data_IF_525600043650
#
_entry.id   IF_525600043650
#
_cell.length_a   1.000
_cell.length_b   1.000
_cell.length_c   1.000
_cell.angle_alpha   90.00
_cell.angle_beta   90.00
_cell.angle_gamma   90.00
#
_symmetry.space_group_name_H-M   'P 1'
#
loop_
_entity.id
_entity.type
_entity.pdbx_description
1 polymer ?
#
# COMPACT_ATOMS: atom_id res chain seq x y z
N UNK A 1 24.97 13.21 -1.24
CA UNK A 1 25.77 11.97 -0.94
C UNK A 1 24.61 11.03 -1.19
N UNK A 2 24.31 10.32 -1.68
CA UNK A 2 23.56 8.88 -1.80
C UNK A 2 24.78 8.23 -0.85
N UNK A 3 23.77 7.99 0.32
CA UNK A 3 24.07 6.63 1.37
C UNK A 3 24.51 5.55 0.43
N UNK A 4 25.64 4.32 0.30
CA UNK A 4 25.43 3.47 -0.14
C UNK A 4 25.24 2.43 0.96
N UNK A 5 23.58 2.32 0.58
CA UNK A 5 23.08 1.04 1.11
C UNK A 5 23.23 -0.39 1.22
N UNK A 6 24.58 -0.63 0.40
CA UNK A 6 25.64 -1.77 0.88
C UNK A 6 26.41 -1.82 1.79
N UNK A 7 26.77 -0.50 1.96
CA UNK A 7 27.79 -0.03 3.17
C UNK A 7 26.97 0.18 4.39
N UNK A 8 25.29 0.33 4.41
CA UNK A 8 24.79 0.91 5.25
C UNK A 8 24.25 -1.20 5.99
N UNK A 9 23.78 -1.77 4.83
CA UNK A 9 23.30 -2.87 5.21
C UNK A 9 24.86 -3.88 5.73
N UNK A 10 25.76 -3.59 5.22
CA UNK A 10 27.01 -4.23 5.74
C UNK A 10 27.47 -3.59 7.02
N UNK A 11 26.84 -2.71 7.74
CA UNK A 11 27.87 -1.68 9.17
C UNK A 11 26.82 -2.00 10.04
N UNK A 12 25.45 -1.83 9.95
CA UNK A 12 24.27 -1.97 10.87
C UNK A 12 23.43 -3.66 10.80
N UNK A 13 22.99 -3.59 9.08
CA UNK A 13 22.18 -4.72 8.82
C UNK A 13 22.51 -6.36 8.94
N UNK A 14 23.40 -6.57 8.59
CA UNK A 14 23.52 -7.84 8.87
C UNK A 14 23.16 -8.86 7.76
N UNK A 15 23.75 -10.18 7.56
CA UNK A 15 23.16 -10.86 6.47
C UNK A 15 21.91 -10.92 6.32
N UNK A 16 21.09 -11.15 7.10
CA UNK A 16 19.37 -11.42 6.76
C UNK A 16 18.62 -10.33 6.58
N UNK A 17 19.22 -8.90 7.05
CA UNK A 17 18.55 -7.73 6.44
C UNK A 17 19.34 -7.66 4.59
N UNK A 18 20.37 -7.48 4.43
CA UNK A 18 20.96 -7.98 2.93
C UNK A 18 19.85 -8.78 2.55
N UNK A 19 19.40 -9.93 2.52
CA UNK A 19 19.00 -10.96 1.85
C UNK A 19 17.59 -10.43 2.23
N UNK A 20 16.62 -10.19 2.88
CA UNK A 20 15.03 -9.52 3.05
C UNK A 20 15.28 -8.46 2.30
N UNK A 21 15.97 -7.35 2.29
CA UNK A 21 16.25 -5.94 1.23
C UNK A 21 16.62 -6.58 -0.51
N UNK A 22 17.22 -7.60 -0.38
CA UNK A 22 17.48 -8.50 -1.92
C UNK A 22 16.15 -9.07 -2.72
N UNK A 23 15.55 -9.79 -1.62
CA UNK A 23 14.42 -10.54 -1.93
C UNK A 23 13.12 -9.11 -2.35
N UNK A 24 13.21 -8.63 -1.23
CA UNK A 24 11.52 -7.14 -1.65
C UNK A 24 12.32 -6.43 -3.30
N UNK A 25 13.55 -6.41 -3.48
CA UNK A 25 13.86 -5.34 -4.60
C UNK A 25 13.51 -6.78 -5.97
N UNK A 26 14.52 -8.21 -5.79
CA UNK A 26 13.83 -8.89 -6.78
C UNK A 26 12.43 -9.27 -7.08
N UNK A 27 11.61 -9.63 -5.85
CA UNK A 27 9.92 -9.62 -5.74
C UNK A 27 9.88 -8.33 -6.51
N UNK A 28 9.96 -7.38 -6.86
CA UNK A 28 9.61 -6.10 -7.35
C UNK A 28 9.78 -5.92 -9.28
N UNK A 29 10.96 -6.33 -9.56
CA UNK A 29 11.31 -7.29 -10.40
C UNK A 29 10.38 -8.14 -11.38
N UNK A 30 10.37 -9.17 -10.61
CA UNK A 30 9.75 -10.04 -11.22
C UNK A 30 7.87 -9.89 -10.94
N UNK A 31 7.27 -8.29 -10.56
CA UNK A 31 6.02 -7.90 -10.39
C UNK A 31 5.39 -9.25 -9.65
N UNK A 32 5.99 -9.46 -8.38
CA UNK A 32 5.14 -10.30 -7.40
C UNK A 32 4.97 -9.28 -6.46
N UNK A 33 3.60 -9.16 -6.11
CA UNK A 33 3.48 -8.55 -4.74
C UNK A 33 3.84 -9.04 -3.44
N UNK A 34 4.34 -8.76 -2.26
CA UNK A 34 5.24 -8.39 -1.26
C UNK A 34 3.84 -7.94 -0.03
N UNK A 35 3.81 -8.80 1.00
CA UNK A 35 2.66 -8.34 2.22
C UNK A 35 3.76 -8.05 3.15
N UNK A 36 4.08 -7.17 3.57
CA UNK A 36 5.30 -6.54 4.49
C UNK A 36 4.43 -6.86 6.04
N UNK A 37 5.06 -7.67 6.81
CA UNK A 37 4.78 -7.63 8.56
C UNK A 37 5.16 -6.45 9.11
N UNK A 38 5.89 -6.53 10.03
CA UNK A 38 6.00 -5.36 10.99
C UNK A 38 7.51 -4.70 10.71
N UNK A 39 8.35 -4.19 12.01
CA UNK A 39 9.47 -3.31 11.94
C UNK A 39 10.98 -3.50 11.55
N UNK A 40 10.62 -4.92 11.09
CA UNK A 40 12.00 -5.33 10.50
C UNK A 40 11.81 -5.56 9.24
N UNK A 41 10.60 -6.05 8.55
CA UNK A 41 10.47 -6.09 6.96
C UNK A 41 10.30 -4.30 6.38
N UNK A 42 9.97 -3.64 7.89
CA UNK A 42 9.72 -2.60 7.34
C UNK A 42 11.13 -1.61 6.51
N UNK A 43 11.92 -2.03 8.22
CA UNK A 43 13.23 -1.12 7.90
C UNK A 43 13.97 -1.84 6.14
N UNK A 44 13.70 -3.00 6.13
CA UNK A 44 14.55 -3.43 4.89
C UNK A 44 13.70 -3.10 3.76
N UNK A 45 12.34 -2.74 3.78
CA UNK A 45 11.29 -2.04 2.53
C UNK A 45 12.36 -0.56 2.54
N UNK A 46 12.68 0.14 3.76
CA UNK A 46 13.24 1.45 3.62
C UNK A 46 14.76 1.63 2.96
N UNK A 47 15.36 0.37 3.23
CA UNK A 47 16.51 0.37 1.99
C UNK A 47 16.40 -0.17 1.15
N UNK A 48 15.66 -0.90 0.01
CA UNK A 48 15.06 -1.46 -0.93
C UNK A 48 14.64 -0.13 -1.95
N UNK A 49 13.24 0.83 -0.58
CA UNK A 49 12.99 1.95 -2.09
C UNK A 49 13.84 2.83 -2.04
N UNK A 50 15.21 3.20 -1.15
CA UNK A 50 15.86 3.97 -1.57
C UNK A 50 17.16 3.50 -2.47
N UNK A 51 17.18 2.24 -2.75
CA UNK A 51 18.26 1.63 -3.72
C UNK A 51 17.01 1.76 -5.01
N UNK A 52 15.74 1.31 -5.01
CA UNK A 52 14.89 1.48 -6.40
C UNK A 52 13.66 2.02 -5.77
N UNK A 53 13.01 3.04 -5.55
CA UNK A 53 11.85 3.64 -5.22
C UNK A 53 10.47 3.52 -5.68
N UNK A 54 11.37 2.73 -6.62
CA UNK A 54 9.60 2.48 -7.61
C UNK A 54 9.26 0.76 -6.78
N UNK A 55 10.27 0.32 -6.01
CA UNK A 55 9.75 -1.16 -5.84
C UNK A 55 8.36 -1.00 -4.87
N UNK A 56 8.14 -0.01 -3.85
CA UNK A 56 7.43 0.18 -3.17
C UNK A 56 5.57 0.04 -3.75
N UNK A 57 5.74 -0.27 -4.87
CA UNK A 57 4.21 -0.18 -5.71
C UNK A 57 4.11 -1.46 -5.51
N UNK A 58 4.58 -2.93 -4.70
CA UNK A 58 4.34 -4.31 -5.07
C UNK A 58 4.04 -4.55 -3.59
N UNK A 59 4.69 -3.54 -2.96
CA UNK A 59 4.34 -3.72 -1.57
C UNK A 59 3.26 -2.99 -0.79
N UNK A 60 2.42 -3.94 0.28
CA UNK A 60 1.35 -3.80 0.79
C UNK A 60 1.65 -4.18 2.10
N UNK A 61 1.58 -3.29 3.35
CA UNK A 61 1.62 -3.15 4.28
C UNK A 61 1.00 -4.37 5.50
N UNK A 62 0.81 -5.58 6.02
CA UNK A 62 0.41 -6.62 6.54
C UNK A 62 -0.81 -5.57 7.99
N UNK A 63 -0.13 -5.31 8.61
CA UNK A 63 -0.28 -4.74 9.51
C UNK A 63 0.33 -3.19 10.07
N UNK A 64 -0.28 -2.75 11.28
CA UNK A 64 0.56 -1.58 11.95
C UNK A 64 0.91 -1.95 13.43
N UNK A 65 2.00 -2.19 13.30
CA UNK A 65 2.96 -2.68 14.31
C UNK A 65 3.29 -1.46 15.52
N UNK A 66 3.21 -1.82 16.92
CA UNK A 66 2.96 -0.88 18.48
C UNK A 66 4.26 -0.27 18.30
N UNK A 67 5.17 -0.71 17.83
CA UNK A 67 6.53 0.01 17.40
C UNK A 67 6.80 0.96 16.53
N UNK A 68 7.23 2.06 17.28
CA UNK A 68 6.72 3.89 16.99
C UNK A 68 7.99 3.22 15.75
N UNK A 69 9.09 3.33 15.57
CA UNK A 69 9.97 3.10 14.45
C UNK A 69 9.38 2.25 13.43
N UNK A 70 7.84 1.47 13.23
CA UNK A 70 7.48 1.13 12.27
C UNK A 70 5.89 1.72 11.38
N UNK A 71 5.30 2.77 12.38
CA UNK A 71 5.07 3.89 12.11
C UNK A 71 5.42 5.07 11.28
N UNK A 72 6.56 5.19 11.64
CA UNK A 72 7.69 5.88 10.56
C UNK A 72 8.11 5.07 9.57
N UNK A 73 8.20 4.03 9.52
CA UNK A 73 8.90 3.38 7.83
C UNK A 73 7.36 3.20 7.05
N UNK A 74 6.60 3.20 8.01
CA UNK A 74 4.87 3.14 7.10
C UNK A 74 5.00 4.29 6.23
N UNK A 75 4.96 5.86 7.31
CA UNK A 75 4.65 6.86 6.38
C UNK A 75 5.46 7.20 5.81
N UNK A 76 7.35 6.78 6.04
CA UNK A 76 7.94 7.06 4.65
C UNK A 76 7.65 6.18 3.34
N UNK A 77 7.46 5.15 3.39
CA UNK A 77 6.91 4.29 2.39
C UNK A 77 5.53 4.83 1.85
N UNK A 78 4.88 5.42 2.55
CA UNK A 78 3.61 5.53 2.30
C UNK A 78 2.36 4.24 1.62
N UNK A 79 2.96 3.38 3.00
CA UNK A 79 2.27 2.18 3.11
C UNK A 79 0.65 2.61 3.94
N UNK A 80 -0.67 2.19 3.34
CA UNK A 80 -1.14 2.20 4.27
C UNK A 80 -1.51 0.40 5.09
N UNK A 81 -1.17 0.23 6.33
CA UNK A 81 -1.51 -0.78 6.92
C UNK A 81 -3.04 -1.98 6.85
N UNK A 82 -3.07 -3.05 6.34
CA UNK A 82 -4.53 -3.71 6.45
C UNK A 82 -4.96 -4.14 7.72
N UNK A 83 -4.03 -4.02 8.51
CA UNK A 83 -4.69 -4.33 10.14
C UNK A 83 -4.02 -3.19 11.03
N UNK A 84 -4.80 -3.27 12.29
CA UNK A 84 -4.22 -2.84 13.39
C UNK A 84 -5.00 -3.34 14.35
N UNK A 85 -4.29 -4.42 15.42
CA UNK A 85 -4.40 -5.14 15.81
C UNK A 85 -3.58 -5.22 17.44
N UNK A 86 -2.52 -4.19 17.22
CA UNK A 86 -1.72 -3.88 18.23
C UNK A 86 -0.90 -5.13 18.28
N UNK A 87 -0.20 -5.58 17.00
CA UNK A 87 0.56 -6.43 17.48
C UNK A 87 2.42 -5.90 17.11
N UNK A 88 2.37 -6.91 17.71
CA UNK A 88 4.62 -6.67 18.07
C UNK A 88 5.06 -8.12 18.14
N UNK A 89 4.90 -9.17 17.59
CA UNK A 89 5.15 -10.30 17.67
C UNK A 89 6.67 -10.83 16.72
N UNK A 90 6.11 -10.16 15.30
CA UNK A 90 6.43 -10.14 14.17
C UNK A 90 7.19 -11.27 13.84
N UNK A 91 7.59 -12.52 13.12
CA UNK A 91 7.89 -13.87 12.65
C UNK A 91 6.96 -13.53 11.41
N UNK A 92 5.85 -12.44 10.20
CA UNK A 92 5.37 -12.57 9.31
C UNK A 92 3.56 -12.96 9.93
N UNK A 93 3.53 -12.93 11.13
CA UNK A 93 2.26 -12.84 11.84
C UNK A 93 1.04 -12.02 11.39
N UNK A 94 1.71 -10.20 11.23
CA UNK A 94 0.61 -9.70 10.70
C UNK A 94 0.64 -9.61 9.27
N UNK A 95 1.51 -9.96 8.66
CA UNK A 95 1.15 -10.25 7.21
C UNK A 95 0.62 -11.94 6.82
N UNK A 96 0.55 -12.78 7.57
CA UNK A 96 -0.58 -13.79 7.53
C UNK A 96 -1.99 -13.46 7.95
N UNK A 97 -2.02 -12.91 9.07
CA UNK A 97 -4.02 -12.15 9.36
C UNK A 97 -3.92 -11.83 7.85
N UNK A 98 -2.96 -10.72 7.51
CA UNK A 98 -3.52 -9.61 6.59
C UNK A 98 -3.87 -10.59 4.87
N UNK A 99 -3.74 -12.22 4.72
CA UNK A 99 -3.62 -12.54 3.87
C UNK A 99 -4.90 -12.80 3.44
N UNK A 100 -6.29 -13.49 4.59
CA UNK A 100 -7.25 -13.65 3.67
C UNK A 100 -8.13 -12.64 3.78
N UNK A 101 -7.78 -11.56 4.07
CA UNK A 101 -8.51 -10.42 3.82
C UNK A 101 -8.28 -9.86 2.09
N UNK A 102 -6.54 -10.27 1.58
CA UNK A 102 -6.43 -9.89 0.17
C UNK A 102 -6.85 -11.24 -0.70
N UNK A 103 -7.25 -12.46 -0.15
CA UNK A 103 -7.77 -13.23 -1.17
C UNK A 103 -9.01 -13.49 -0.97
N UNK A 104 -10.19 -12.34 -0.23
CA UNK A 104 -11.37 -12.18 -0.20
C UNK A 104 -11.59 -11.17 -1.47
N UNK A 105 -10.41 -10.04 -1.27
CA UNK A 105 -10.59 -9.01 -2.30
C UNK A 105 -10.45 -9.53 -3.73
N UNK A 106 -9.22 -10.33 -3.71
CA UNK A 106 -9.04 -11.18 -4.91
C UNK A 106 -10.32 -11.71 -5.60
N UNK A 107 -11.39 -12.41 -4.83
CA UNK A 107 -12.63 -13.92 -4.60
C UNK A 107 -13.51 -12.58 -5.60
N UNK A 108 -13.56 -11.33 -5.06
CA UNK A 108 -14.54 -10.41 -4.74
C UNK A 108 -14.73 -9.88 -6.39
N UNK A 109 -13.12 -9.60 -6.55
CA UNK A 109 -12.08 -8.99 -8.06
C UNK A 109 -13.21 -10.12 -9.31
N UNK A 110 -13.02 -11.54 -8.91
CA UNK A 110 -13.04 -11.72 -10.13
C UNK A 110 -13.61 -13.29 -10.19
N UNK A 111 -14.82 -13.23 -9.06
CA UNK A 111 -16.45 -13.93 -8.77
C UNK A 111 -17.61 -13.51 -8.84
N UNK A 112 -17.80 -11.75 -7.80
CA UNK A 112 -18.76 -11.49 -8.15
C UNK A 112 -19.20 -11.31 -9.69
N UNK A 113 -20.59 -11.44 -10.16
CA UNK A 113 -21.23 -10.94 -10.76
C UNK A 113 -21.51 -9.53 -11.06
N UNK A 114 -21.22 -8.74 -11.90
CA UNK A 114 -21.47 -7.12 -12.54
C UNK A 114 -23.37 -7.25 -12.15
N UNK A 115 -23.69 -5.91 -12.40
CA UNK A 115 -25.21 -5.68 -12.16
C UNK A 115 -25.92 -6.49 -13.52
N UNK A 116 -25.20 -6.29 -14.55
CA UNK A 116 -25.67 -7.16 -15.80
C UNK A 116 -25.74 -8.62 -15.80
N UNK A 117 -24.28 -9.37 -15.37
CA UNK A 117 -24.68 -11.00 -15.22
C UNK A 117 -25.67 -10.73 -13.86
N UNK A 118 -26.26 -10.59 -13.19
CA UNK A 118 -26.96 -10.44 -11.66
C UNK A 118 -28.62 -10.54 -12.05
N UNK A 119 -28.78 -9.29 -13.49
CA UNK A 119 -29.99 -9.27 -13.98
C UNK A 119 -30.67 -8.25 -12.90
N UNK A 120 -29.66 -6.80 -12.29
CA UNK A 120 -30.50 -6.10 -11.71
C UNK A 120 -29.92 -4.97 -12.52
N UNK A 121 -31.60 -4.25 -12.85
CA UNK A 121 -31.15 -2.87 -13.56
C UNK A 121 -30.61 -1.98 -12.83
N UNK A 122 -29.59 -1.01 -13.47
CA UNK A 122 -29.08 0.03 -13.25
C UNK A 122 -29.47 1.55 -12.27
N UNK A 123 -29.60 1.81 -11.30
CA UNK A 123 -30.35 2.63 -11.17
C UNK A 123 -30.58 4.34 -12.17
N UNK A 124 -32.04 4.59 -12.50
CA UNK A 124 -31.78 5.35 -13.26
C UNK A 124 -31.11 7.25 -13.09
N UNK A 125 -29.88 7.14 -13.82
CA UNK A 125 -29.38 8.06 -13.21
C UNK A 125 -30.63 9.42 -13.53
N UNK A 126 -30.44 9.79 -12.13
CA UNK A 126 -31.08 10.63 -12.11
C UNK A 126 -30.49 12.10 -13.05
N UNK A 127 -31.02 12.68 -14.11
CA UNK A 127 -30.22 13.71 -14.52
C UNK A 127 -30.02 14.92 -13.41
N UNK A 128 -28.89 14.89 -12.76
CA UNK A 128 -28.62 15.76 -12.32
C UNK A 128 -28.35 17.45 -12.97
N UNK A 129 -29.89 18.73 -12.74
CA UNK A 129 -30.03 19.60 -13.63
C UNK A 129 -28.72 20.65 -14.03
N UNK A 130 -28.12 20.50 -14.97
CA UNK A 130 -27.10 21.32 -15.59
C UNK A 130 -27.16 22.57 -14.67
N UNK A 131 -25.80 22.81 -13.98
CA UNK A 131 -25.58 24.10 -13.25
C UNK A 131 -26.17 25.47 -13.92
N UNK A 132 -26.90 25.45 -13.43
CA UNK A 132 -27.77 27.40 -13.59
C UNK A 132 -26.75 27.96 -13.70
N UNK A 133 -25.78 28.42 -14.96
CA UNK A 133 -25.22 29.46 -15.26
C UNK A 133 -25.85 31.08 -14.94
N UNK A 134 -25.29 31.47 -13.85
CA UNK A 134 -25.15 32.51 -12.98
C UNK A 134 -24.56 34.20 -13.87
N UNK A 135 -25.28 33.95 -14.97
CA UNK A 135 -24.76 34.85 -15.96
C UNK A 135 -26.02 35.99 -16.07
N UNK A 136 -26.11 36.36 -15.14
CA UNK A 136 -27.20 37.84 -15.23
C UNK A 136 -27.21 38.72 -13.85
N UNK A 137 -25.79 38.93 -13.63
CA UNK A 137 -25.81 40.52 -12.51
C UNK A 137 -24.65 41.02 -13.07
N UNK A 138 -24.50 41.99 -14.06
CA UNK A 138 -23.41 42.99 -14.25
C UNK A 138 -24.18 43.59 -15.67
N UNK A 139 -25.52 44.05 -14.95
CA UNK A 139 -26.02 45.70 -15.81
C UNK A 139 -27.24 46.09 -15.06
N UNK A 140 -26.55 47.12 -14.15
CA UNK A 140 -27.15 48.30 -13.28
C UNK A 140 -26.28 49.15 -12.66
N UNK A 141 -25.13 49.89 -13.14
CA UNK A 141 -25.21 51.18 -12.15
C UNK A 141 -23.80 51.87 -13.30
N UNK A 142 -24.71 52.73 -14.26
CA UNK A 142 -24.21 53.70 -14.94
C UNK A 142 -24.18 55.38 -14.54
#
# INVERSE_FOLDING_TARGET
MRADQIALLATVGGADFAAMTGFLLQAAVRKTPVILDGLVSGACAMVAHRAAYRCAKWWQAGHRSVEPAHEYALARLQLEPLLDYQLRLGEGTGALLALPIIRAAQATLTEMATFDEAGVSDRPHDDVPDEVTDDAAVEAEG
#
